data_IF_597788600382
#
_entry.id   IF_597788600382
#
_cell.length_a   1.000
_cell.length_b   1.000
_cell.length_c   1.000
_cell.angle_alpha   90.00
_cell.angle_beta   90.00
_cell.angle_gamma   90.00
#
_symmetry.space_group_name_H-M   'P 1'
#
loop_
_entity.id
_entity.type
_entity.pdbx_description
1 polymer ?
#
# COMPACT_ATOMS: atom_id res chain seq x y z
N UNK A 1 53.18 -41.05 2.20
CA UNK A 1 53.61 -39.31 1.48
C UNK A 1 52.86 -39.07 0.58
N UNK A 2 51.71 -38.65 0.83
CA UNK A 2 50.62 -37.89 -0.26
C UNK A 2 50.73 -36.66 -0.40
N UNK A 3 50.90 -35.88 -1.53
CA UNK A 3 51.25 -34.77 -2.11
C UNK A 3 49.87 -33.99 -2.46
N UNK A 4 49.80 -33.42 -1.61
CA UNK A 4 49.06 -32.05 -1.30
C UNK A 4 48.79 -31.53 -2.75
N UNK A 5 47.72 -31.40 -3.74
CA UNK A 5 47.55 -30.86 -4.61
C UNK A 5 46.98 -29.17 -4.70
N UNK A 6 48.30 -28.28 -4.87
CA UNK A 6 47.95 -26.94 -4.17
C UNK A 6 47.33 -26.41 -5.78
N UNK A 7 46.18 -26.07 -5.49
CA UNK A 7 45.30 -25.23 -6.49
C UNK A 7 46.16 -23.64 -6.81
N UNK A 8 46.64 -23.53 -7.82
CA UNK A 8 46.85 -21.81 -8.50
C UNK A 8 45.99 -20.93 -8.21
N UNK A 9 46.19 -20.04 -7.52
CA UNK A 9 45.40 -18.83 -7.86
C UNK A 9 45.71 -17.89 -8.53
N UNK A 10 44.45 -18.11 -9.93
CA UNK A 10 44.98 -16.87 -10.94
C UNK A 10 44.66 -15.49 -10.07
N UNK A 11 46.25 -14.90 -10.45
CA UNK A 11 45.77 -13.56 -10.04
C UNK A 11 45.23 -12.84 -11.08
N UNK A 12 44.17 -12.14 -10.29
CA UNK A 12 43.47 -11.39 -11.86
C UNK A 12 44.22 -9.93 -11.45
N UNK A 13 44.70 -9.30 -12.33
CA UNK A 13 45.26 -8.34 -13.09
C UNK A 13 44.13 -6.88 -12.96
N UNK A 14 44.45 -6.32 -11.69
CA UNK A 14 43.02 -5.27 -11.56
C UNK A 14 43.52 -4.19 -12.63
N UNK A 15 42.53 -3.87 -13.65
CA UNK A 15 42.65 -3.27 -14.31
C UNK A 15 41.60 -1.64 -13.65
N UNK A 16 41.68 -0.79 -13.54
CA UNK A 16 41.78 0.22 -12.69
C UNK A 16 39.67 0.76 -12.62
N UNK A 17 39.33 -0.09 -13.97
CA UNK A 17 38.15 0.20 -14.35
C UNK A 17 37.21 -0.41 -14.17
N UNK A 18 37.43 -1.77 -13.48
CA UNK A 18 36.06 -3.00 -13.45
C UNK A 18 35.13 -2.53 -12.50
N UNK A 19 33.85 -2.70 -12.96
CA UNK A 19 32.86 -2.29 -12.66
C UNK A 19 32.02 -3.05 -11.21
N UNK A 20 32.87 -4.40 -11.49
CA UNK A 20 32.87 -5.67 -11.04
C UNK A 20 33.69 -6.11 -9.81
N UNK A 21 34.97 -5.28 -9.78
CA UNK A 21 35.47 -5.51 -8.93
C UNK A 21 36.27 -6.99 -8.62
N UNK A 22 36.27 -7.46 -10.07
CA UNK A 22 37.27 -9.00 -9.32
C UNK A 22 35.89 -9.98 -9.25
N UNK A 23 34.66 -10.04 -9.14
CA UNK A 23 33.78 -10.72 -9.27
C UNK A 23 33.36 -10.91 -10.54
N UNK A 24 33.14 -12.38 -11.13
CA UNK A 24 32.81 -12.55 -12.50
C UNK A 24 31.18 -12.39 -12.86
N UNK A 25 31.30 -12.24 -13.93
CA UNK A 25 30.02 -11.27 -14.27
C UNK A 25 28.42 -11.85 -14.32
N UNK A 26 28.52 -14.11 -14.85
CA UNK A 26 27.80 -14.63 -14.54
C UNK A 26 27.78 -14.80 -13.63
N UNK A 27 28.14 -14.65 -12.50
CA UNK A 27 28.27 -15.35 -11.02
C UNK A 27 27.62 -14.12 -10.53
N UNK A 28 28.08 -12.65 -10.65
CA UNK A 28 27.10 -11.69 -10.00
C UNK A 28 25.60 -11.77 -10.53
N UNK A 29 25.29 -11.62 -12.07
CA UNK A 29 23.85 -11.57 -12.87
C UNK A 29 23.18 -13.13 -12.49
N UNK A 30 23.87 -14.52 -11.59
CA UNK A 30 22.90 -14.79 -11.14
C UNK A 30 22.82 -14.63 -9.64
N UNK A 31 23.15 -14.07 -9.34
CA UNK A 31 23.29 -13.74 -7.31
C UNK A 31 21.77 -12.73 -7.58
N UNK A 32 22.04 -11.55 -8.24
CA UNK A 32 21.43 -10.66 -8.41
C UNK A 32 19.91 -10.54 -9.08
N UNK A 33 19.98 -11.94 -9.66
CA UNK A 33 18.83 -12.80 -10.31
C UNK A 33 17.91 -13.25 -9.23
N UNK A 34 18.70 -13.66 -8.38
CA UNK A 34 18.15 -14.16 -7.07
C UNK A 34 17.30 -13.61 -6.02
N UNK A 35 18.47 -12.96 -5.84
CA UNK A 35 17.66 -11.35 -4.78
C UNK A 35 16.83 -10.69 -5.49
N UNK A 36 16.51 -10.34 -6.63
CA UNK A 36 15.40 -9.76 -7.28
C UNK A 36 14.39 -10.26 -6.84
N UNK A 37 14.39 -11.44 -7.82
CA UNK A 37 12.84 -12.50 -7.29
C UNK A 37 12.64 -12.84 -5.92
N UNK A 38 13.32 -12.23 -4.64
CA UNK A 38 12.79 -12.31 -3.54
C UNK A 38 12.29 -10.45 -2.71
N UNK A 39 13.14 -9.59 -3.36
CA UNK A 39 13.45 -8.43 -3.07
C UNK A 39 12.36 -7.25 -3.46
N UNK A 40 11.97 -7.53 -4.82
CA UNK A 40 11.53 -6.82 -5.79
C UNK A 40 10.05 -6.07 -5.33
N UNK A 41 9.41 -7.54 -5.11
CA UNK A 41 7.70 -7.73 -4.83
C UNK A 41 7.66 -6.91 -3.12
N UNK A 42 8.73 -7.35 -2.42
CA UNK A 42 8.83 -6.74 -1.71
C UNK A 42 8.93 -5.31 -0.99
N UNK A 43 9.55 -4.70 -1.63
CA UNK A 43 10.51 -3.27 -1.40
C UNK A 43 9.40 -2.57 -2.81
N UNK A 44 8.60 -2.81 -3.59
CA UNK A 44 7.95 -2.26 -4.36
C UNK A 44 7.04 -1.35 -3.53
N UNK A 45 6.95 0.26 -3.95
CA UNK A 45 5.86 0.64 -3.15
C UNK A 45 6.06 2.63 -4.58
N UNK A 46 4.66 3.41 -4.14
CA UNK A 46 4.33 4.33 -4.97
C UNK A 46 4.08 3.56 -6.49
N UNK A 47 4.61 4.07 -7.40
CA UNK A 47 4.22 4.12 -8.43
C UNK A 47 5.33 3.34 -9.06
N UNK A 48 6.50 2.49 -8.25
CA UNK A 48 7.43 2.08 -9.03
C UNK A 48 6.96 0.53 -9.47
N UNK A 49 7.18 0.10 -10.70
CA UNK A 49 7.04 -1.05 -11.13
C UNK A 49 8.19 -2.10 -10.90
N UNK A 50 7.72 -2.99 -11.20
CA UNK A 50 8.77 -4.47 -10.71
C UNK A 50 10.44 -4.20 -11.37
N UNK A 51 10.21 -4.00 -12.72
CA UNK A 51 11.23 -3.78 -13.42
C UNK A 51 12.16 -2.26 -12.65
N UNK A 52 11.34 -1.47 -12.55
CA UNK A 52 12.16 -0.31 -11.67
C UNK A 52 13.07 -0.68 -10.45
N UNK A 53 12.20 -1.61 -9.44
CA UNK A 53 12.84 -2.02 -8.40
C UNK A 53 13.92 -3.17 -8.83
N UNK A 54 13.64 -3.47 -10.12
CA UNK A 54 14.79 -4.56 -10.41
C UNK A 54 16.18 -4.06 -10.78
N UNK A 55 15.97 -2.63 -11.60
CA UNK A 55 17.09 -1.71 -11.99
C UNK A 55 17.91 -1.40 -10.80
N UNK A 56 16.64 -1.19 -9.70
CA UNK A 56 17.13 -0.26 -7.88
C UNK A 56 17.98 -0.85 -7.86
N UNK A 57 17.61 -2.63 -7.69
CA UNK A 57 18.31 -3.56 -7.26
C UNK A 57 19.73 -3.67 -7.64
N UNK A 58 19.92 -4.00 -8.85
CA UNK A 58 21.29 -3.99 -9.77
C UNK A 58 22.25 -2.94 -9.43
N UNK A 59 21.55 -1.04 -9.15
CA UNK A 59 22.36 0.02 -9.31
C UNK A 59 23.35 -0.10 -7.66
N UNK A 60 22.42 -0.65 -6.33
CA UNK A 60 22.70 -1.24 -5.46
C UNK A 60 24.15 -2.25 -5.52
N UNK A 61 23.52 -3.24 -5.82
CA UNK A 61 24.57 -3.92 -5.84
C UNK A 61 25.87 -3.85 -6.67
N UNK A 62 25.83 -3.15 -7.85
CA UNK A 62 27.21 -2.75 -8.05
C UNK A 62 27.82 -1.46 -7.17
N UNK A 63 26.90 -0.18 -6.65
CA UNK A 63 27.50 0.36 -5.57
C UNK A 63 28.60 -0.37 -4.76
N UNK A 64 27.48 -1.95 -4.21
CA UNK A 64 28.15 -2.06 -3.06
C UNK A 64 29.60 -2.86 -2.96
N UNK A 65 29.86 -3.65 -4.35
CA UNK A 65 30.57 -4.56 -4.89
C UNK A 65 32.41 -3.42 -4.36
N UNK A 66 32.02 -2.29 -4.85
CA UNK A 66 32.95 -1.58 -3.77
C UNK A 66 33.90 -1.47 -2.61
N UNK A 67 32.76 -1.99 -1.65
CA UNK A 67 33.00 -2.40 -0.30
C UNK A 67 33.30 -3.98 -0.10
N UNK A 68 33.41 -4.74 -1.25
CA UNK A 68 33.47 -6.55 -1.15
C UNK A 68 34.68 -6.81 -0.65
N UNK A 69 35.01 -7.53 0.44
CA UNK A 69 36.47 -8.06 0.56
C UNK A 69 36.90 -9.58 0.49
N UNK A 70 35.36 -10.03 -0.33
CA UNK A 70 35.92 -11.16 -0.97
C UNK A 70 36.12 -12.50 0.04
N UNK A 71 35.75 -12.20 1.46
CA UNK A 71 35.93 -13.17 2.63
C UNK A 71 34.72 -14.19 2.75
N UNK A 72 33.36 -12.98 2.67
CA UNK A 72 32.38 -14.19 2.85
C UNK A 72 31.82 -14.42 1.62
N UNK A 73 30.61 -15.56 0.97
CA UNK A 73 30.18 -15.28 -0.14
C UNK A 73 29.40 -14.28 -0.83
N UNK A 74 29.16 -14.13 -1.79
CA UNK A 74 28.75 -12.74 -2.69
C UNK A 74 27.47 -12.92 -2.17
N UNK A 75 26.60 -13.17 -2.36
CA UNK A 75 25.50 -13.49 -1.90
C UNK A 75 24.86 -13.00 -0.99
N UNK A 76 25.54 -13.48 0.17
CA UNK A 76 25.17 -12.84 2.08
C UNK A 76 25.88 -11.31 1.86
N UNK A 77 27.09 -11.07 0.99
CA UNK A 77 27.16 -9.38 1.06
C UNK A 77 25.91 -9.01 0.40
N UNK A 78 25.81 -9.05 -0.73
CA UNK A 78 24.89 -8.23 -1.32
C UNK A 78 23.28 -8.54 -1.07
N UNK A 79 22.56 -9.86 -0.80
CA UNK A 79 21.91 -9.91 0.02
C UNK A 79 21.76 -8.75 1.20
N UNK A 80 22.35 -8.33 1.99
CA UNK A 80 22.56 -7.83 3.40
C UNK A 80 22.78 -6.19 2.63
N UNK A 81 23.78 -5.94 2.04
CA UNK A 81 23.58 -4.74 1.63
C UNK A 81 22.27 -4.14 0.77
N UNK A 82 21.97 -4.74 -0.20
CA UNK A 82 20.73 -4.64 -1.39
C UNK A 82 19.64 -4.18 -0.55
N UNK A 83 19.38 -5.46 0.33
CA UNK A 83 18.45 -5.32 1.57
C UNK A 83 17.95 -3.78 2.18
N UNK A 84 19.49 -3.69 2.78
CA UNK A 84 19.75 -2.38 3.60
C UNK A 84 19.21 -0.96 3.20
N UNK A 85 20.01 -1.28 1.54
CA UNK A 85 19.85 -0.04 0.78
C UNK A 85 18.43 0.04 0.45
N UNK A 86 17.49 -0.54 -0.09
CA UNK A 86 16.22 -0.94 -0.35
C UNK A 86 15.24 -0.43 0.78
N UNK A 87 15.48 -0.81 1.69
CA UNK A 87 14.77 -0.36 2.90
C UNK A 87 15.24 1.32 3.16
N UNK A 88 16.15 1.92 3.13
CA UNK A 88 16.69 3.48 3.04
C UNK A 88 15.81 3.88 2.13
N UNK A 89 15.97 3.51 0.44
CA UNK A 89 15.42 4.14 -0.45
C UNK A 89 13.83 4.26 0.03
N UNK A 90 13.30 3.17 0.51
CA UNK A 90 11.76 3.12 0.86
C UNK A 90 11.54 4.19 1.67
N UNK A 91 12.26 3.95 2.91
CA UNK A 91 12.21 4.35 3.77
C UNK A 91 12.25 6.88 3.67
N UNK A 92 13.02 6.79 2.66
CA UNK A 92 13.57 7.78 2.50
C UNK A 92 12.30 8.38 1.06
N UNK A 93 11.94 7.74 0.64
CA UNK A 93 11.05 8.27 -0.38
C UNK A 93 9.38 7.64 -0.88
N UNK A 94 9.52 6.83 0.27
CA UNK A 94 7.69 6.44 0.61
C UNK A 94 7.15 6.59 2.14
N UNK A 95 7.62 6.16 3.50
CA UNK A 95 7.54 6.30 5.01
C UNK A 95 8.47 6.02 5.50
N UNK A 96 8.14 6.72 6.68
CA UNK A 96 9.06 6.12 7.72
C UNK A 96 7.71 5.45 8.52
N UNK A 97 8.39 3.74 8.95
CA UNK A 97 7.64 3.02 9.83
C UNK A 97 7.57 3.25 11.06
N UNK A 98 8.40 3.92 11.49
CA UNK A 98 8.69 4.23 13.10
C UNK A 98 8.14 5.08 13.28
N UNK A 99 6.59 5.30 14.25
CA UNK A 99 5.82 6.31 14.70
C UNK A 99 6.81 6.71 15.87
N UNK A 100 6.97 8.03 16.36
CA UNK A 100 7.73 8.82 16.90
C UNK A 100 6.82 8.34 18.82
N UNK A 101 5.81 7.83 18.55
CA UNK A 101 4.60 7.06 19.85
C UNK A 101 5.75 6.08 20.18
N UNK A 102 6.61 4.81 19.72
CA UNK A 102 7.10 4.36 19.88
C UNK A 102 8.10 3.78 20.88
N UNK A 103 8.53 4.98 21.27
CA UNK A 103 9.41 5.39 22.32
C UNK A 103 9.02 6.33 23.37
N UNK A 104 7.72 6.77 23.29
CA UNK A 104 6.91 7.83 24.21
C UNK A 104 6.69 7.33 25.30
N UNK A 105 7.05 8.05 26.33
CA UNK A 105 6.93 7.84 27.71
C UNK A 105 5.05 7.42 27.72
N UNK A 106 4.13 8.41 26.93
CA UNK A 106 2.91 8.98 27.20
C UNK A 106 2.21 8.03 26.02
N UNK A 107 2.41 7.33 25.16
CA UNK A 107 2.26 5.84 24.65
C UNK A 107 1.32 5.43 25.19
N UNK A 108 0.27 5.00 25.25
CA UNK A 108 -0.99 4.06 25.61
C UNK A 108 -1.07 3.13 24.47
N UNK A 109 -0.32 2.12 24.63
CA UNK A 109 -0.95 1.10 23.04
C UNK A 109 -1.97 0.60 23.23
N UNK A 110 -2.53 0.14 24.46
CA UNK A 110 -4.02 -0.67 24.85
C UNK A 110 -4.77 0.24 25.30
N UNK A 111 -5.22 1.58 24.81
CA UNK A 111 -6.13 2.21 25.14
C UNK A 111 -6.47 2.54 27.05
N UNK A 112 -5.54 1.97 27.74
CA UNK A 112 -6.26 1.67 29.17
C UNK A 112 -6.66 3.14 30.28
N UNK A 113 -5.96 4.21 29.36
CA UNK A 113 -6.06 5.29 29.99
C UNK A 113 -6.51 6.63 29.19
N UNK A 114 -6.35 6.42 28.06
CA UNK A 114 -6.71 7.38 26.68
C UNK A 114 -7.60 6.50 25.67
N UNK A 115 -8.22 6.92 25.05
CA UNK A 115 -9.69 6.73 23.76
C UNK A 115 -8.29 7.14 22.98
N UNK A 116 -7.05 8.04 22.73
CA UNK A 116 -6.48 7.86 21.86
C UNK A 116 -5.17 7.45 21.58
N UNK A 117 -4.60 6.89 22.55
CA UNK A 117 -3.79 5.96 22.83
C UNK A 117 -2.49 6.79 22.71
N UNK A 118 -2.93 8.44 23.43
CA UNK A 118 -1.66 8.81 24.56
C UNK A 118 -2.24 9.71 25.19
N UNK A 119 -1.58 9.33 26.54
CA UNK A 119 -2.41 9.91 27.63
C UNK A 119 -2.23 11.43 27.93
N UNK A 120 -1.61 12.42 27.45
CA UNK A 120 -1.94 13.72 27.30
C UNK A 120 -2.70 14.30 26.17
N UNK A 121 -2.51 13.86 25.38
CA UNK A 121 -3.37 14.47 24.06
C UNK A 121 -4.75 13.27 23.50
N UNK A 122 -6.08 14.21 23.45
CA UNK A 122 -7.06 13.96 23.02
C UNK A 122 -6.70 13.42 21.41
N UNK A 123 -6.32 14.01 20.32
CA UNK A 123 -5.90 13.89 19.33
C UNK A 123 -4.58 13.71 19.06
N UNK A 124 -3.90 12.16 18.41
CA UNK A 124 -2.49 12.49 18.02
C UNK A 124 -1.85 13.41 17.15
N UNK A 125 -2.73 14.14 16.84
CA UNK A 125 -2.08 15.11 15.79
C UNK A 125 -1.97 16.83 16.19
N UNK A 126 -2.56 16.63 17.64
CA UNK A 126 -2.05 17.66 18.30
C UNK A 126 -0.27 17.61 19.12
N UNK A 127 0.04 16.14 18.99
CA UNK A 127 1.61 16.34 19.26
C UNK A 127 2.66 16.36 18.40
N UNK A 128 2.99 17.72 18.28
CA UNK A 128 4.04 18.55 17.47
C UNK A 128 4.93 17.12 16.66
N UNK A 129 5.55 16.40 17.37
CA UNK A 129 6.56 15.24 17.67
C UNK A 129 5.96 13.76 16.43
N UNK A 130 4.79 14.19 16.70
CA UNK A 130 3.16 12.59 16.05
C UNK A 130 3.13 13.69 14.52
N UNK A 131 2.24 14.77 14.79
CA UNK A 131 2.07 15.55 13.55
C UNK A 131 3.20 15.87 12.67
N UNK A 132 4.69 16.28 12.69
CA UNK A 132 5.58 16.41 12.00
C UNK A 132 5.90 15.41 11.39
N UNK A 133 5.60 13.72 11.82
CA UNK A 133 6.10 12.58 11.24
C UNK A 133 4.72 12.83 10.50
N UNK A 134 3.10 12.57 10.92
CA UNK A 134 2.51 11.83 9.79
C UNK A 134 2.11 12.99 8.59
N UNK A 135 2.46 14.64 9.05
CA UNK A 135 2.38 15.57 7.66
C UNK A 135 3.78 15.28 6.58
N UNK A 136 4.74 14.85 7.36
CA UNK A 136 6.03 14.14 6.26
C UNK A 136 5.93 13.00 5.42
N UNK A 137 4.99 12.02 6.28
CA UNK A 137 4.60 10.92 5.15
C UNK A 137 3.73 11.01 4.45
N UNK A 138 2.44 11.84 4.80
CA UNK A 138 1.53 12.24 3.96
C UNK A 138 2.14 12.59 2.74
N UNK A 139 3.28 13.61 2.74
CA UNK A 139 3.19 13.96 1.63
C UNK A 139 4.54 13.58 0.95
N UNK A 140 5.06 12.74 1.05
CA UNK A 140 5.92 11.45 0.41
C UNK A 140 4.54 10.75 -0.35
N UNK A 141 3.78 10.20 0.53
CA UNK A 141 2.91 9.29 -0.23
C UNK A 141 1.85 9.83 -0.96
N UNK A 142 1.62 11.39 -1.23
CA UNK A 142 0.56 12.09 -1.73
C UNK A 142 1.56 12.34 -3.38
N UNK A 143 2.88 12.49 -2.89
CA UNK A 143 3.90 12.72 -4.47
C UNK A 143 3.95 11.61 -5.05
N UNK A 144 4.17 10.29 -4.71
CA UNK A 144 3.61 9.06 -4.77
C UNK A 144 3.01 8.39 -5.26
N UNK A 145 1.92 9.13 -4.86
CA UNK A 145 0.16 8.35 -5.58
C UNK A 145 -0.47 9.56 -6.66
N UNK A 146 0.48 9.48 -7.92
CA UNK A 146 -0.10 10.39 -8.79
C UNK A 146 -1.44 9.23 -8.80
N UNK A 147 -2.69 10.22 -8.15
CA UNK A 147 -4.03 9.62 -8.85
C UNK A 147 -4.18 10.58 -10.61
N UNK A 148 -4.17 9.59 -11.02
CA UNK A 148 -4.01 9.92 -12.53
C UNK A 148 -6.16 10.68 -12.59
N UNK A 149 -5.88 11.29 -13.75
CA UNK A 149 -6.92 12.25 -14.10
C UNK A 149 -8.38 10.90 -14.14
N UNK A 150 -8.33 10.24 -14.62
CA UNK A 150 -8.72 8.85 -14.92
C UNK A 150 -9.32 8.53 -13.61
N UNK A 151 -8.79 8.15 -12.72
CA UNK A 151 -8.99 7.54 -11.47
C UNK A 151 -10.04 8.72 -10.21
N UNK A 152 -9.53 10.02 -10.75
CA UNK A 152 -10.38 11.23 -10.37
C UNK A 152 -11.80 11.71 -10.91
N UNK A 153 -11.70 11.04 -12.66
CA UNK A 153 -13.23 10.95 -13.13
C UNK A 153 -14.25 10.04 -12.91
N UNK A 154 -13.30 8.65 -12.14
CA UNK A 154 -14.41 7.75 -11.61
C UNK A 154 -14.82 7.99 -10.47
N UNK A 155 -13.74 8.69 -9.72
CA UNK A 155 -14.79 9.37 -8.17
C UNK A 155 -15.06 10.84 -8.56
N UNK A 156 -15.28 11.07 -9.10
CA UNK A 156 -15.84 12.83 -9.60
C UNK A 156 -17.43 12.14 -10.53
N UNK A 157 -16.69 11.42 -11.06
CA UNK A 157 -18.58 10.98 -11.61
C UNK A 157 -19.71 10.69 -10.91
N UNK A 158 -19.14 10.00 -9.69
CA UNK A 158 -20.17 9.80 -8.64
C UNK A 158 -21.21 10.70 -8.24
N UNK A 159 -19.93 11.99 -7.73
CA UNK A 159 -20.31 13.31 -7.47
C UNK A 159 -20.41 14.61 -8.47
N UNK A 160 -20.34 14.65 -9.49
CA UNK A 160 -20.72 15.68 -10.59
C UNK A 160 -21.64 15.21 -12.02
N UNK A 161 -22.33 14.24 -11.51
CA UNK A 161 -23.76 13.87 -12.61
C UNK A 161 -24.42 15.41 -11.91
N UNK A 162 -24.59 16.27 -12.54
CA UNK A 162 -25.92 17.27 -12.14
C UNK A 162 -27.01 16.39 -12.00
N UNK A 163 -27.25 15.54 -12.90
CA UNK A 163 -28.46 14.66 -13.08
C UNK A 163 -28.68 13.84 -11.63
N UNK A 164 -27.47 13.26 -11.65
CA UNK A 164 -27.64 12.59 -10.01
C UNK A 164 -27.79 13.40 -8.75
N UNK A 165 -27.36 14.76 -8.89
CA UNK A 165 -27.51 15.25 -7.60
C UNK A 165 -28.97 15.88 -7.87
N UNK A 166 -30.08 16.34 -8.92
CA UNK A 166 -31.22 16.60 -8.74
C UNK A 166 -32.34 15.22 -8.48
N UNK A 167 -31.89 14.22 -8.78
CA UNK A 167 -32.69 13.13 -8.98
C UNK A 167 -32.54 12.25 -7.30
N UNK A 168 -31.30 13.12 -6.30
CA UNK A 168 -31.51 12.14 -5.07
C UNK A 168 -32.23 13.36 -4.63
N UNK A 169 -32.52 14.24 -4.81
CA UNK A 169 -33.30 15.57 -3.96
C UNK A 169 -34.91 15.44 -4.50
N UNK A 170 -34.88 15.10 -5.94
CA UNK A 170 -36.46 14.48 -6.54
C UNK A 170 -36.90 12.93 -5.78
N UNK A 171 -35.59 12.15 -5.57
CA UNK A 171 -36.63 11.37 -5.36
C UNK A 171 -36.25 11.06 -3.85
N UNK A 172 -35.90 11.90 -2.92
CA UNK A 172 -35.81 12.21 -1.36
C UNK A 172 -37.25 11.73 -0.73
N UNK A 173 -38.34 12.23 -1.28
CA UNK A 173 -39.98 11.04 -0.88
C UNK A 173 -39.97 9.96 -1.31
N UNK A 174 -39.44 9.37 -2.35
CA UNK A 174 -39.25 7.84 -2.67
C UNK A 174 -38.47 6.78 -1.67
N UNK A 175 -37.33 7.68 -1.32
CA UNK A 175 -36.41 6.81 -0.40
C UNK A 175 -36.90 6.50 0.57
N UNK A 176 -37.47 7.55 1.61
CA UNK A 176 -38.00 7.74 3.04
C UNK A 176 -39.27 6.89 3.20
N UNK A 177 -39.96 6.70 1.56
CA UNK A 177 -41.31 5.96 1.70
C UNK A 177 -40.77 4.27 1.56
N UNK A 178 -39.97 4.21 0.79
CA UNK A 178 -39.22 2.61 1.21
C UNK A 178 -38.19 2.27 2.62
N UNK A 179 -38.03 3.30 3.34
CA UNK A 179 -36.84 3.19 3.98
C UNK A 179 -38.70 3.27 5.45
N UNK A 180 -39.35 3.41 5.16
CA UNK A 180 -40.99 3.26 5.98
C UNK A 180 -41.33 2.46 6.33
N UNK A 181 -41.61 1.48 4.73
CA UNK A 181 -42.59 0.64 4.47
C UNK A 181 -41.33 -0.87 4.34
N UNK A 182 -39.91 -0.85 4.35
CA UNK A 182 -38.76 -1.74 4.69
C UNK A 182 -39.13 -2.25 5.85
N UNK A 183 -39.46 -3.54 6.47
CA UNK A 183 -39.60 -4.12 7.65
C UNK A 183 -38.48 -5.43 7.85
N UNK A 184 -37.89 -6.01 8.85
CA UNK A 184 -36.70 -7.00 9.44
C UNK A 184 -35.72 -7.39 8.23
N UNK A 185 -35.25 -8.54 7.41
CA UNK A 185 -34.07 -8.78 6.72
C UNK A 185 -34.22 -7.95 5.75
N UNK A 186 -35.27 -7.61 5.20
CA UNK A 186 -34.62 -6.91 3.84
C UNK A 186 -34.60 -5.26 4.23
N UNK A 187 -34.98 -4.78 4.93
CA UNK A 187 -34.18 -3.45 6.27
C UNK A 187 -32.78 -3.45 6.33
N UNK A 188 -32.33 -4.68 7.17
CA UNK A 188 -31.07 -4.44 7.24
C UNK A 188 -30.13 -4.82 5.87
N UNK A 189 -30.86 -5.40 4.75
CA UNK A 189 -29.83 -5.40 3.56
C UNK A 189 -29.89 -4.00 2.55
N UNK A 190 -31.17 -3.48 2.77
CA UNK A 190 -31.32 -1.84 2.56
C UNK A 190 -30.04 -1.12 3.23
N UNK A 191 -29.92 -0.89 4.52
CA UNK A 191 -29.23 -0.39 5.19
C UNK A 191 -27.78 -0.73 5.02
N UNK A 192 -27.33 -2.00 4.81
CA UNK A 192 -25.85 -2.67 4.72
C UNK A 192 -25.64 -1.83 3.05
N UNK A 193 -26.46 -2.02 1.90
CA UNK A 193 -26.18 -1.27 0.44
C UNK A 193 -26.14 0.61 0.90
N UNK A 194 -26.83 0.93 1.71
CA UNK A 194 -26.93 2.18 1.84
C UNK A 194 -25.63 2.96 2.84
N UNK A 195 -24.65 2.27 3.79
CA UNK A 195 -23.99 2.60 3.96
C UNK A 195 -22.50 1.69 3.13
N UNK A 196 -22.64 1.49 1.62
CA UNK A 196 -21.47 1.19 0.79
C UNK A 196 -20.84 -0.39 1.36
N UNK A 197 -21.63 -1.47 2.18
CA UNK A 197 -21.42 -2.56 2.13
C UNK A 197 -21.73 -3.57 1.08
N UNK A 198 -20.44 -4.49 1.01
CA UNK A 198 -20.93 -5.47 -0.34
C UNK A 198 -22.26 -6.71 0.18
N UNK A 199 -23.34 -6.77 -0.43
CA UNK A 199 -24.23 -7.50 -0.56
C UNK A 199 -24.41 -8.27 -1.44
N UNK A 200 -24.85 -9.55 -0.88
CA UNK A 200 -24.87 -10.94 -1.91
C UNK A 200 -26.05 -10.57 -3.35
N UNK A 201 -25.70 -10.81 -4.57
CA UNK A 201 -26.88 -11.21 -5.72
C UNK A 201 -27.64 -10.89 -5.48
N UNK A 202 -28.02 -12.12 -4.66
CA UNK A 202 -29.74 -13.18 -4.69
C UNK A 202 -30.42 -12.17 -3.43
N UNK A 203 -29.33 -11.71 -2.60
CA UNK A 203 -30.17 -10.60 -1.61
C UNK A 203 -31.10 -9.04 -1.85
N UNK A 204 -29.90 -9.01 -3.17
CA UNK A 204 -30.22 -7.60 -3.67
C UNK A 204 -30.77 -8.14 -4.30
N UNK A 205 -30.97 -9.02 -5.18
CA UNK A 205 -32.42 -9.15 -6.66
C UNK A 205 -33.81 -9.16 -5.68
N UNK A 206 -33.93 -10.12 -4.28
CA UNK A 206 -35.00 -10.12 -3.33
C UNK A 206 -35.53 -8.43 -3.00
N UNK A 207 -34.59 -7.83 -2.25
CA UNK A 207 -34.95 -6.13 -2.17
C UNK A 207 -35.25 -5.71 -3.58
N UNK A 208 -34.62 -5.87 -4.70
CA UNK A 208 -35.35 -5.18 -5.48
C UNK A 208 -36.93 -5.23 -6.19
N UNK A 209 -37.17 -7.11 -6.11
CA UNK A 209 -38.58 -7.63 -6.23
C UNK A 209 -39.44 -7.12 -5.11
N UNK A 210 -39.04 -6.83 -4.00
CA UNK A 210 -39.65 -6.32 -2.84
C UNK A 210 -40.34 -5.08 -3.14
N UNK A 211 -39.57 -3.48 -3.16
CA UNK A 211 -39.33 -2.20 -3.88
C UNK A 211 -40.52 -2.17 -4.93
N UNK A 212 -40.03 -3.09 -6.09
CA UNK A 212 -40.74 -2.70 -7.00
C UNK A 212 -42.26 -3.15 -6.93
N UNK A 213 -42.38 -4.51 -6.34
CA UNK A 213 -44.09 -4.89 -6.12
C UNK A 213 -44.54 -4.40 -5.09
N UNK A 214 -43.97 -4.25 -4.18
CA UNK A 214 -44.76 -3.72 -2.74
C UNK A 214 -44.90 -2.43 -2.76
N UNK A 215 -44.25 -1.38 -2.95
CA UNK A 215 -43.74 -0.74 -2.46
C UNK A 215 -44.02 0.47 -3.58
N UNK A 216 -43.69 0.65 -4.88
CA UNK A 216 -44.14 1.53 -5.98
C UNK A 216 -45.33 1.16 -6.69
N UNK A 217 -45.61 0.02 -6.72
CA UNK A 217 -46.96 -0.22 -7.45
C UNK A 217 -48.05 0.07 -6.90
N UNK A 218 -48.35 0.07 -5.29
CA UNK A 218 -49.73 0.51 -3.92
C UNK A 218 -49.52 2.42 -4.57
N UNK A 219 -48.89 2.63 -4.78
CA UNK A 219 -48.68 4.55 -5.44
C UNK A 219 -49.73 5.09 -6.21
N UNK A 220 -50.25 4.02 -7.36
CA UNK A 220 -51.38 4.46 -8.62
C UNK A 220 -52.58 4.10 -8.15
N UNK A 221 -52.84 3.46 -7.52
CA UNK A 221 -54.37 3.23 -6.79
C UNK A 221 -54.89 4.08 -6.04
N UNK A 222 -54.46 5.63 -5.85
CA UNK A 222 -55.09 6.26 -5.03
C UNK A 222 -55.57 7.61 -5.68
N UNK A 223 -56.23 7.85 -6.73
CA UNK A 223 -56.74 8.90 -7.21
C UNK A 223 -57.58 8.61 -8.36
N UNK A 224 -58.76 8.19 -7.46
CA UNK A 224 -60.04 8.38 -8.03
C UNK A 224 -60.93 9.36 -7.17
#
# INVERSE_FOLDING_TARGET
>A
MTKKKTTKKKTINKTKNDPLYGVDESDFLNIVNIITKKLAYKFKFGYHDIEDMHQQIIIFAIEGLKNYDHKRPLENFLWTHVRNRLFNYKRDNYQRPNKPCLTCPLYDPHFKQSSSGCTQYNNKEDCDLYHKWASRNNSKKNLMHLTTIEEIKDYGSIFHSPQLSSQIIDNAELLDDIESKLNGELREIYLKLKNGCKVSKGDSDKLLFHIKNNILNQSEDTDE
#
